data_IF_845021125537
#
_entry.id   IF_845021125537
#
_cell.length_a   1.000
_cell.length_b   1.000
_cell.length_c   1.000
_cell.angle_alpha   90.00
_cell.angle_beta   90.00
_cell.angle_gamma   90.00
#
_symmetry.space_group_name_H-M   'P 1'
#
loop_
_entity.id
_entity.type
_entity.pdbx_description
1 polymer ?
#
# COMPACT_ATOMS: atom_id res chain seq x y z
N UNK A 1 4.18 -0.09 13.34
CA UNK A 1 3.16 -1.06 12.74
C UNK A 1 3.12 -0.35 11.69
N UNK A 2 2.56 -1.38 10.43
CA UNK A 2 2.21 -1.28 9.14
C UNK A 2 0.97 -1.89 9.23
N UNK A 3 0.14 -0.49 8.88
CA UNK A 3 -1.83 -0.94 8.36
C UNK A 3 -1.55 -1.44 6.77
N UNK A 4 -2.01 -2.61 6.10
CA UNK A 4 -1.60 -2.61 4.83
C UNK A 4 -3.12 -2.84 4.30
N UNK A 5 -3.46 -1.92 3.33
CA UNK A 5 -4.49 -1.59 2.70
C UNK A 5 -4.83 -1.83 1.40
N UNK A 6 -6.14 -2.89 0.87
CA UNK A 6 -6.61 -2.69 -0.15
C UNK A 6 -7.29 -1.97 -0.82
N UNK A 7 -7.19 -1.61 -2.44
CA UNK A 7 -7.58 -0.48 -2.45
C UNK A 7 -8.82 -0.93 -3.79
N UNK A 8 -8.79 -2.24 -4.02
CA UNK A 8 -10.15 -2.79 -4.30
C UNK A 8 -9.33 -3.14 -5.94
N UNK A 9 -10.41 -3.35 -6.87
CA UNK A 9 -10.18 -4.29 -8.17
C UNK A 9 -10.77 -3.19 -8.94
N UNK A 10 -11.58 -1.59 -8.57
CA UNK A 10 -12.06 -1.11 -9.54
C UNK A 10 -11.37 0.89 -9.46
N UNK A 11 -12.46 1.31 -9.27
CA UNK A 11 -11.87 2.98 -9.10
C UNK A 11 -12.41 3.21 -7.78
N UNK A 12 -12.30 4.54 -7.63
CA UNK A 12 -12.59 4.99 -6.06
C UNK A 12 -14.03 4.47 -5.57
N UNK A 13 -15.29 4.47 -6.27
CA UNK A 13 -16.52 3.55 -5.73
C UNK A 13 -16.21 2.03 -5.51
N UNK A 14 -15.23 1.58 -5.22
CA UNK A 14 -14.55 0.33 -4.98
C UNK A 14 -14.06 0.18 -3.57
N UNK A 15 -13.62 1.56 -2.99
CA UNK A 15 -12.85 1.71 -1.66
C UNK A 15 -13.84 1.09 -0.70
N UNK A 16 -13.58 0.22 0.06
CA UNK A 16 -14.37 0.24 1.17
C UNK A 16 -14.13 1.62 2.22
N UNK A 17 -15.16 1.32 3.11
CA UNK A 17 -15.31 2.56 4.34
C UNK A 17 -14.03 2.18 5.23
N UNK A 18 -13.51 0.77 5.05
CA UNK A 18 -12.10 0.99 6.22
C UNK A 18 -10.92 1.35 5.44
N UNK A 19 -10.80 1.35 4.24
CA UNK A 19 -9.46 1.58 3.30
C UNK A 19 -9.48 3.13 3.61
N UNK A 20 -11.17 3.98 3.09
CA UNK A 20 -11.36 5.05 3.26
C UNK A 20 -10.73 5.50 5.23
N UNK A 21 -11.37 5.34 5.87
CA UNK A 21 -10.99 5.77 7.12
C UNK A 21 -9.27 5.83 7.09
N UNK A 22 -8.88 4.55 6.59
CA UNK A 22 -7.36 4.23 6.85
C UNK A 22 -6.60 5.35 6.60
N UNK A 23 -7.29 6.34 4.88
CA UNK A 23 -6.49 6.97 4.82
C UNK A 23 -6.31 8.32 5.18
N UNK A 24 -6.93 8.65 6.31
CA UNK A 24 -7.43 9.77 7.20
C UNK A 24 -6.86 9.80 8.34
N UNK A 25 -6.43 8.25 8.73
CA UNK A 25 -6.34 8.56 10.04
C UNK A 25 -5.24 9.09 10.80
N UNK A 26 -4.12 10.18 9.56
CA UNK A 26 -3.09 10.69 10.20
C UNK A 26 -1.69 10.44 10.12
N UNK A 27 -1.87 8.94 9.47
CA UNK A 27 -0.40 8.20 9.01
C UNK A 27 0.08 8.56 8.05
N UNK A 28 1.29 8.70 7.90
CA UNK A 28 1.77 8.88 6.48
C UNK A 28 1.44 7.76 5.53
N UNK A 29 1.18 7.89 4.25
CA UNK A 29 0.19 7.05 3.29
C UNK A 29 1.41 6.53 2.38
N UNK A 30 1.50 5.68 2.34
CA UNK A 30 2.96 4.95 1.37
C UNK A 30 1.87 4.34 -0.11
N UNK A 31 1.99 4.41 -1.21
CA UNK A 31 1.53 3.69 -2.34
C UNK A 31 2.54 2.59 -3.26
N UNK A 32 2.04 1.32 -2.99
CA UNK A 32 2.92 0.68 -3.96
C UNK A 32 3.25 1.04 -5.38
N UNK A 33 2.17 1.68 -5.85
CA UNK A 33 2.13 2.36 -6.99
C UNK A 33 0.42 3.25 -7.49
N UNK A 34 0.99 4.31 -8.09
CA UNK A 34 -0.11 5.54 -7.94
C UNK A 34 -1.34 5.42 -9.44
N UNK A 35 -0.64 3.74 -9.86
CA UNK A 35 -0.95 3.69 -11.43
C UNK A 35 -2.58 2.79 -11.13
N UNK A 36 -3.38 3.33 -10.17
CA UNK A 36 -4.51 2.83 -9.98
C UNK A 36 -5.73 3.82 -10.07
N UNK A 37 -6.86 3.40 -10.42
CA UNK A 37 -8.02 4.82 -10.79
C UNK A 37 -8.23 4.74 -8.97
N UNK A 38 -8.31 4.18 -8.23
CA UNK A 38 -8.84 4.34 -6.87
C UNK A 38 -7.97 5.40 -6.16
N UNK A 39 -6.94 5.94 -6.88
CA UNK A 39 -5.54 6.87 -5.98
C UNK A 39 -6.96 8.27 -6.72
N UNK A 40 -7.61 8.45 -6.99
CA UNK A 40 -7.99 9.73 -7.47
C UNK A 40 -8.65 10.37 -6.53
N UNK A 41 -9.30 9.12 -5.67
CA UNK A 41 -9.55 9.73 -4.51
C UNK A 41 -9.07 10.45 -3.58
N UNK A 42 -7.89 10.07 -3.50
CA UNK A 42 -6.22 10.84 -2.66
C UNK A 42 -6.52 11.96 -3.23
N UNK A 43 -6.46 12.49 -4.36
CA UNK A 43 -6.81 13.63 -5.24
C UNK A 43 -7.94 14.83 -4.58
N UNK A 44 -9.06 13.95 -5.15
CA UNK A 44 -10.47 14.32 -4.70
C UNK A 44 -10.44 14.80 -3.00
N UNK A 45 -10.49 14.17 -2.14
CA UNK A 45 -9.76 14.60 -1.00
C UNK A 45 -8.46 14.97 -0.16
N UNK A 46 -7.59 15.89 -0.90
CA UNK A 46 -6.19 16.51 -0.70
C UNK A 46 -5.66 15.60 -0.24
N UNK A 47 -6.01 14.26 -0.16
CA UNK A 47 -5.02 13.76 0.83
C UNK A 47 -3.33 13.08 0.19
N UNK A 48 -2.58 13.49 1.30
CA UNK A 48 -1.08 13.27 0.74
C UNK A 48 -0.63 11.98 0.80
N UNK A 49 0.22 11.73 0.03
CA UNK A 49 0.86 10.09 -0.48
C UNK A 49 2.13 10.09 -1.36
N UNK A 50 2.48 9.19 -0.84
CA UNK A 50 3.92 8.58 -1.37
C UNK A 50 3.80 7.50 -2.53
N UNK A 51 4.44 7.30 -3.33
CA UNK A 51 4.19 6.50 -4.00
C UNK A 51 5.93 5.33 -4.32
N UNK A 52 5.99 4.28 -4.96
CA UNK A 52 6.81 3.25 -5.19
C UNK A 52 7.36 3.08 -6.66
N UNK A 53 6.64 4.10 -7.39
CA UNK A 53 6.47 4.23 -8.65
C UNK A 53 7.52 4.28 -9.34
N UNK A 54 8.62 4.99 -8.56
CA UNK A 54 10.44 5.28 -9.05
C UNK A 54 11.38 4.56 -8.91
N UNK A 55 10.76 3.65 -7.95
CA UNK A 55 11.63 2.67 -8.22
C UNK A 55 11.67 1.52 -9.49
N UNK A 56 10.95 1.33 -10.31
CA UNK A 56 10.33 0.45 -11.28
C UNK A 56 11.24 1.24 -12.39
N UNK A 57 11.67 2.04 -12.23
CA UNK A 57 12.00 2.83 -13.51
C UNK A 57 13.64 2.71 -12.64
N UNK A 58 13.89 2.97 -11.74
CA UNK A 58 15.67 2.94 -10.97
C UNK A 58 15.86 1.15 -11.25
N UNK A 59 15.02 0.24 -10.54
CA UNK A 59 16.00 -1.24 -10.27
C UNK A 59 15.73 -2.13 -11.90
N UNK A 60 16.75 -2.95 -11.83
CA UNK A 60 16.81 -3.83 -13.39
C UNK A 60 15.69 -5.00 -13.08
N UNK A 61 15.04 -5.15 -12.20
CA UNK A 61 14.04 -6.64 -11.48
C UNK A 61 12.94 -6.26 -10.78
N UNK A 62 11.82 -7.06 -10.65
CA UNK A 62 10.81 -6.80 -10.14
C UNK A 62 11.27 -6.75 -8.53
N UNK A 63 12.22 -8.47 -8.49
CA UNK A 63 12.25 -8.75 -7.24
C UNK A 63 13.33 -7.52 -6.70
N UNK A 64 14.37 -6.62 -7.27
CA UNK A 64 14.92 -6.38 -6.11
C UNK A 64 13.62 -4.64 -5.73
N UNK A 65 12.77 -4.51 -6.67
CA UNK A 65 11.52 -3.15 -6.09
C UNK A 65 10.97 -3.22 -5.14
N UNK A 66 10.57 -5.09 -4.92
CA UNK A 66 10.12 -5.27 -3.89
C UNK A 66 10.41 -5.56 -2.75
N UNK A 67 12.32 -5.52 -2.73
CA UNK A 67 12.94 -5.89 -1.39
C UNK A 67 13.12 -4.40 -1.12
N UNK A 68 13.68 -3.68 -2.07
CA UNK A 68 13.36 -2.40 -1.60
C UNK A 68 12.27 -1.69 -0.59
N UNK A 69 11.11 -1.48 -1.83
CA UNK A 69 10.02 -1.23 -0.74
C UNK A 69 9.27 -1.83 0.89
N UNK A 70 9.90 -3.46 0.69
CA UNK A 70 9.95 -3.68 1.69
C UNK A 70 11.04 -3.22 2.86
N UNK A 71 12.62 -3.00 2.57
CA UNK A 71 13.28 -2.46 3.18
C UNK A 71 12.99 -1.24 3.99
N UNK A 72 12.16 -0.18 3.16
CA UNK A 72 11.70 0.89 2.94
C UNK A 72 10.67 1.14 4.36
N UNK A 73 9.70 0.04 4.47
CA UNK A 73 8.65 0.97 4.92
C UNK A 73 9.11 0.02 6.31
N UNK A 74 9.76 -1.26 6.22
CA UNK A 74 10.02 -2.10 7.61
C UNK A 74 11.01 -0.70 8.20
N UNK A 75 11.87 0.00 7.83
CA UNK A 75 12.23 1.32 8.65
C UNK A 75 11.44 2.05 8.79
N UNK A 76 10.89 2.41 8.05
CA UNK A 76 9.81 3.64 8.44
C UNK A 76 8.98 3.17 9.34
N UNK A 77 8.58 1.90 9.65
CA UNK A 77 7.72 1.64 10.74
C UNK A 77 8.39 1.60 12.17
N UNK A 78 9.71 1.54 12.36
CA UNK A 78 10.48 1.49 13.63
C UNK A 78 9.87 2.74 14.57
N UNK A 79 9.61 3.66 13.87
CA UNK A 79 9.32 4.86 15.15
C UNK A 79 7.87 5.20 15.15
N UNK A 80 7.50 4.92 14.28
CA UNK A 80 5.72 5.22 13.96
C UNK A 80 4.95 4.34 13.39
N UNK A 81 3.51 4.22 13.06
CA UNK A 81 2.52 4.00 12.24
C UNK A 81 2.35 4.58 10.58
N UNK A 82 2.63 3.42 10.31
CA UNK A 82 2.44 4.43 8.62
C UNK A 82 1.41 3.14 7.96
N UNK A 83 0.93 3.82 6.58
CA UNK A 83 -0.53 3.06 6.09
C UNK A 83 0.51 2.34 4.51
N UNK A 84 0.63 1.40 4.10
CA UNK A 84 0.81 0.66 2.51
C UNK A 84 -0.22 0.67 1.86
N UNK A 85 -0.38 0.76 1.22
CA UNK A 85 -2.13 0.41 -0.10
C UNK A 85 -1.14 0.28 -1.16
N UNK A 86 -2.08 -1.18 -1.38
CA UNK A 86 -1.78 -2.15 -2.58
C UNK A 86 -2.79 -2.04 -3.41
N UNK A 87 -3.05 -2.79 -5.12
CA UNK A 87 -4.10 -2.67 -5.66
C UNK A 87 -4.79 -3.99 -5.29
N UNK A 88 -6.11 -4.11 -5.51
CA UNK A 88 -6.83 -4.97 -4.75
C UNK A 88 -6.48 -5.94 -3.71
N UNK A 89 -6.74 -7.07 -2.86
CA UNK A 89 -6.71 -7.51 -1.90
C UNK A 89 -5.21 -7.78 -1.36
N UNK A 90 -5.16 -7.55 -0.20
CA UNK A 90 -3.60 -7.25 0.07
C UNK A 90 -3.21 -8.99 0.38
N UNK A 91 -3.83 -9.59 0.74
CA UNK A 91 -3.81 -10.89 0.55
C UNK A 91 -3.71 -12.14 -0.66
N UNK A 92 -3.85 -11.43 -1.95
CA UNK A 92 -4.38 -11.82 -2.90
C UNK A 92 -2.97 -11.60 -4.09
N UNK A 93 -2.17 -12.14 -4.66
CA UNK A 93 -1.35 -12.18 -5.54
C UNK A 93 -0.61 -10.71 -5.19
N UNK A 94 0.01 -10.60 -4.14
CA UNK A 94 1.18 -9.30 -3.54
C UNK A 94 2.21 -9.85 -2.91
N UNK A 95 2.89 -9.72 -4.14
CA UNK A 95 4.38 -10.07 -3.26
C UNK A 95 5.30 -9.34 -2.05
N UNK A 96 4.87 -7.73 -2.12
CA UNK A 96 5.69 -7.21 -1.04
C UNK A 96 4.92 -7.60 -0.09
N UNK A 97 3.82 -7.38 -0.03
CA UNK A 97 2.77 -8.18 1.28
C UNK A 97 3.19 -9.41 2.10
N UNK A 98 3.84 -10.57 1.02
CA UNK A 98 4.06 -11.68 1.48
C UNK A 98 6.01 -11.51 2.56
N UNK A 99 6.50 -10.56 2.04
CA UNK A 99 7.97 -10.29 2.09
C UNK A 99 7.56 -9.56 3.19
N UNK A 100 6.64 -8.57 3.58
CA UNK A 100 6.62 -7.91 5.10
C UNK A 100 5.87 -8.75 6.07
N UNK A 101 5.22 -9.79 5.95
CA UNK A 101 4.30 -10.78 6.58
C UNK A 101 5.16 -11.61 7.12
N UNK A 102 6.36 -12.54 6.11
CA UNK A 102 7.35 -12.63 6.43
C UNK A 102 8.41 -12.36 7.25
N UNK A 103 8.48 -10.60 7.76
CA UNK A 103 9.49 -9.96 8.00
C UNK A 103 9.35 -10.46 9.38
N UNK A 104 7.93 -10.68 9.94
CA UNK A 104 7.92 -10.56 11.34
C UNK A 104 7.67 -9.55 12.51
N UNK A 105 7.34 -8.50 11.24
CA UNK A 105 6.91 -6.76 11.66
C UNK A 105 5.33 -7.11 11.85
N UNK A 106 5.24 -6.10 13.04
CA UNK A 106 3.86 -6.09 13.34
C UNK A 106 3.27 -5.32 12.44
N UNK A 107 2.24 -5.94 11.93
CA UNK A 107 0.89 -5.51 11.07
C UNK A 107 -0.69 -5.59 10.82
N UNK A 108 -1.51 -4.96 10.36
CA UNK A 108 -2.63 -4.76 10.45
C UNK A 108 -3.69 -4.53 8.85
N UNK A 109 -4.10 -5.67 8.74
CA UNK A 109 -4.80 -5.64 7.19
C UNK A 109 -5.99 -5.30 7.31
N UNK A 110 -5.87 -4.57 6.29
CA UNK A 110 -7.33 -4.12 5.52
C UNK A 110 -7.68 -4.57 4.40
N UNK A 111 -8.82 -5.17 4.25
CA UNK A 111 -9.12 -6.40 3.16
C UNK A 111 -9.88 -5.03 1.91
N UNK A 112 -9.48 -5.56 0.72
CA UNK A 112 -10.31 -4.80 -0.88
C UNK A 112 -10.88 -5.76 -1.27
N UNK A 113 -11.50 -5.09 -2.36
CA UNK A 113 -12.11 -5.81 -3.45
C UNK A 113 -10.99 -7.07 -3.93
N UNK A 114 -11.02 -7.88 -4.37
CA UNK A 114 -9.99 -8.80 -5.08
C UNK A 114 -10.33 -8.12 -6.70
N UNK A 115 -9.35 -8.78 -7.98
CA UNK A 115 -9.34 -8.72 -8.63
C UNK A 115 -9.98 -9.73 -9.77
N UNK A 116 -10.12 -11.15 -8.56
CA UNK A 116 -10.34 -12.32 -8.92
C UNK A 116 -11.72 -12.70 -8.47
#
# INVERSE_FOLDING_TARGET
>A
MINIIGLGATDKFGLTLEAINAMKNGNENFLRTKEHRAVEYFHDENIDFKSFDYLYEKENSFEDVYSEIVDFLIDESKNKDINYFVPGNPLIAERTVVKLIESSIEYNIIMGMSFI
#
